data_IF_728374065625
#
_entry.id   IF_728374065625
#
_cell.length_a   1.000
_cell.length_b   1.000
_cell.length_c   1.000
_cell.angle_alpha   90.00
_cell.angle_beta   90.00
_cell.angle_gamma   90.00
#
_symmetry.space_group_name_H-M   'P 1'
#
loop_
_entity.id
_entity.type
_entity.pdbx_description
1 polymer ?
#
# COMPACT_ATOMS: atom_id res chain seq x y z
N UNK A 1 45.99 16.47 2.22
CA UNK A 1 44.66 16.62 2.19
C UNK A 1 43.94 16.60 0.85
N UNK A 2 43.92 17.43 -0.02
CA UNK A 2 43.18 17.11 -0.98
C UNK A 2 42.78 15.69 -1.87
N UNK A 3 43.37 14.59 -1.64
CA UNK A 3 43.47 13.33 -1.51
C UNK A 3 42.64 12.49 -0.60
N UNK A 4 42.97 12.56 0.82
CA UNK A 4 41.89 12.74 1.48
C UNK A 4 40.66 13.08 1.86
N UNK A 5 40.11 14.29 1.38
CA UNK A 5 39.02 14.54 1.71
C UNK A 5 37.88 14.01 0.71
N UNK A 6 38.79 14.02 -1.03
CA UNK A 6 38.11 12.94 -1.88
C UNK A 6 37.96 11.40 -1.34
N UNK A 7 38.60 10.79 -0.75
CA UNK A 7 37.93 9.62 -0.25
C UNK A 7 36.94 9.97 0.58
N UNK A 8 37.23 10.42 1.68
CA UNK A 8 35.90 10.79 2.40
C UNK A 8 34.62 10.90 2.16
N UNK A 9 34.79 11.60 0.96
CA UNK A 9 33.56 12.16 -0.04
C UNK A 9 33.05 11.20 -0.69
N UNK A 10 34.06 9.84 -1.68
CA UNK A 10 33.48 8.58 -1.85
C UNK A 10 33.12 7.81 -1.36
N UNK A 11 33.92 7.51 0.32
CA UNK A 11 33.43 6.75 1.34
C UNK A 11 31.87 7.70 1.70
N UNK A 12 31.57 8.51 1.34
CA UNK A 12 29.99 9.40 2.11
C UNK A 12 29.43 8.49 0.57
N UNK A 13 29.25 8.55 -0.38
CA UNK A 13 28.23 8.61 -1.53
C UNK A 13 27.94 7.04 -1.25
N UNK A 14 29.32 6.57 -1.09
CA UNK A 14 28.80 5.03 -1.30
C UNK A 14 27.87 4.56 0.09
N UNK A 15 28.21 4.85 0.99
CA UNK A 15 27.38 4.72 2.49
C UNK A 15 25.62 5.22 1.64
N UNK A 16 25.78 6.31 1.29
CA UNK A 16 24.36 6.93 0.75
C UNK A 16 23.58 6.09 0.01
N UNK A 17 24.53 5.72 -1.23
CA UNK A 17 23.95 5.00 -1.99
C UNK A 17 23.50 3.70 -1.78
N UNK A 18 24.04 3.07 -0.39
CA UNK A 18 23.59 1.87 0.14
C UNK A 18 22.23 2.01 1.16
N UNK A 19 22.15 2.93 1.14
CA UNK A 19 20.86 3.55 2.40
C UNK A 19 19.88 4.05 1.47
N UNK A 20 19.88 4.18 0.12
CA UNK A 20 19.01 4.44 -1.02
C UNK A 20 18.78 2.93 -0.84
N UNK A 21 19.39 2.15 -1.81
CA UNK A 21 18.98 0.96 -2.36
C UNK A 21 18.65 -0.50 -1.19
N UNK A 22 18.49 0.24 -0.04
CA UNK A 22 18.10 -0.64 1.38
C UNK A 22 16.55 -0.15 1.58
N UNK A 23 16.18 1.09 0.99
CA UNK A 23 15.48 1.90 1.55
C UNK A 23 14.39 1.47 0.29
N UNK A 24 14.60 0.73 -0.92
CA UNK A 24 13.92 0.50 -1.69
C UNK A 24 13.31 -0.87 -1.52
N UNK A 25 14.01 -1.74 -1.00
CA UNK A 25 13.80 -2.91 -0.70
C UNK A 25 12.73 -3.28 0.17
N UNK A 26 13.26 -1.92 1.15
CA UNK A 26 12.25 -1.99 2.46
C UNK A 26 10.91 -1.02 2.17
N UNK A 27 10.56 -0.70 1.10
CA UNK A 27 9.47 -0.25 0.16
C UNK A 27 8.98 -1.40 -0.75
N UNK A 28 9.74 -2.37 -1.24
CA UNK A 28 9.26 -3.64 -1.60
C UNK A 28 8.38 -4.44 -0.61
N UNK A 29 6.92 -3.61 -0.08
CA UNK A 29 6.28 -4.54 0.82
C UNK A 29 5.64 -5.37 0.36
N UNK A 30 6.07 -6.92 -0.29
CA UNK A 30 5.45 -7.93 -0.61
C UNK A 30 6.04 -9.06 -0.01
N UNK A 31 5.35 -9.44 0.95
CA UNK A 31 5.44 -10.65 1.60
C UNK A 31 5.39 -11.99 0.32
N UNK A 32 6.05 -12.90 0.10
CA UNK A 32 5.67 -13.83 -1.40
C UNK A 32 4.71 -14.75 -0.65
N UNK A 33 3.30 -14.86 -0.82
CA UNK A 33 2.50 -16.24 -0.41
C UNK A 33 2.59 -16.99 -1.00
N UNK A 34 2.84 -17.73 -0.06
CA UNK A 34 2.24 -19.64 -1.20
C UNK A 34 1.26 -20.02 -0.13
N UNK A 35 -0.08 -19.93 -1.08
CA UNK A 35 -1.30 -20.13 -0.97
C UNK A 35 -1.24 -21.89 -1.60
N UNK A 36 -1.61 -22.47 0.10
CA UNK A 36 -1.85 -24.15 -0.56
C UNK A 36 -2.53 -23.94 -2.06
N UNK A 37 -2.06 -25.13 -2.41
CA UNK A 37 -2.66 -25.08 -3.71
C UNK A 37 -1.81 -25.32 -5.08
N UNK A 38 -2.36 -25.14 -6.72
CA UNK A 38 -1.02 -24.90 -7.70
C UNK A 38 -0.91 -23.45 -7.94
N UNK A 39 -0.68 -22.65 -6.52
CA UNK A 39 -0.17 -21.65 -6.81
C UNK A 39 -0.07 -20.34 -6.87
N UNK A 40 -1.59 -20.12 -7.69
CA UNK A 40 -1.71 -19.15 -8.37
C UNK A 40 -2.64 -18.21 -7.72
N UNK A 41 -1.75 -16.76 -6.95
CA UNK A 41 -2.08 -16.24 -6.54
C UNK A 41 -2.46 -15.11 -7.23
N UNK A 42 -3.39 -14.15 -7.22
CA UNK A 42 -3.49 -12.67 -7.87
C UNK A 42 -3.76 -11.57 -7.11
N UNK A 43 -3.14 -10.91 -7.75
CA UNK A 43 -3.00 -9.29 -6.55
C UNK A 43 -4.29 -8.74 -7.25
N UNK A 44 -5.03 -8.28 -6.59
CA UNK A 44 -6.11 -7.43 -6.88
C UNK A 44 -6.17 -5.64 -6.24
N UNK A 45 -5.60 -4.97 -6.75
CA UNK A 45 -5.33 -3.64 -6.12
C UNK A 45 -6.66 -3.13 -5.62
N UNK A 46 -6.56 -2.56 -4.72
CA UNK A 46 -8.05 -1.58 -3.77
C UNK A 46 -7.57 -0.01 -4.78
N UNK A 47 -8.55 0.73 -4.66
CA UNK A 47 -8.19 2.24 -5.49
C UNK A 47 -8.34 2.90 -4.29
N UNK A 48 -7.54 4.24 -4.67
CA UNK A 48 -7.21 5.06 -3.76
C UNK A 48 -6.57 5.39 -2.72
N UNK A 49 -5.28 4.04 -2.98
CA UNK A 49 -4.48 3.42 -2.32
C UNK A 49 -4.57 3.02 -0.85
N UNK A 50 -5.65 2.82 -0.36
CA UNK A 50 -6.21 2.06 0.80
C UNK A 50 -5.08 0.96 0.65
N UNK A 51 -4.96 0.56 2.12
CA UNK A 51 -3.95 -0.45 2.82
C UNK A 51 -4.58 -1.91 3.34
N UNK A 52 -4.75 -2.61 2.64
CA UNK A 52 -5.07 -3.94 3.09
C UNK A 52 -6.45 -4.67 3.63
N UNK A 53 -7.13 -5.44 3.68
CA UNK A 53 -8.38 -5.87 4.78
C UNK A 53 -7.76 -5.61 6.18
N UNK A 54 -8.71 -5.02 6.89
CA UNK A 54 -8.15 -4.82 7.98
C UNK A 54 -9.18 -5.79 8.88
N UNK A 55 -10.70 -6.38 8.09
CA UNK A 55 -11.33 -7.27 8.73
C UNK A 55 -11.90 -7.62 7.24
N UNK A 56 -12.56 -8.92 7.61
CA UNK A 56 -13.57 -9.67 6.82
C UNK A 56 -14.57 -10.19 7.29
N UNK A 57 -15.95 -10.06 6.44
CA UNK A 57 -16.89 -10.50 6.72
C UNK A 57 -17.57 -11.04 5.68
N UNK A 58 -18.70 -12.30 6.15
CA UNK A 58 -19.34 -12.69 5.42
C UNK A 58 -20.70 -13.24 5.53
N UNK A 59 -22.00 -12.87 4.37
CA UNK A 59 -23.02 -12.74 4.54
C UNK A 59 -23.78 -14.09 4.83
N UNK A 60 -24.95 -14.34 5.18
CA UNK A 60 -25.45 -15.76 5.26
C UNK A 60 -26.06 -16.52 4.13
N UNK A 61 -25.99 -14.87 3.17
CA UNK A 61 -26.66 -15.78 1.84
C UNK A 61 -25.67 -15.82 0.89
N UNK A 62 -24.13 -15.63 0.84
CA UNK A 62 -23.03 -16.14 -0.04
C UNK A 62 -22.87 -15.24 -0.89
N UNK A 63 -23.21 -13.61 -0.47
CA UNK A 63 -22.37 -12.48 -0.89
C UNK A 63 -21.41 -12.09 -0.11
N UNK A 64 -20.78 -10.85 -0.86
CA UNK A 64 -19.07 -10.80 -0.21
C UNK A 64 -18.36 -11.77 -0.93
N UNK A 65 -17.28 -11.99 -0.20
CA UNK A 65 -16.47 -11.45 1.01
C UNK A 65 -16.54 -9.67 1.22
N UNK A 66 -16.68 -9.38 2.57
CA UNK A 66 -17.22 -7.74 3.19
C UNK A 66 -15.36 -7.42 3.31
N UNK A 67 -14.45 -6.85 2.92
CA UNK A 67 -13.34 -6.00 3.50
C UNK A 67 -13.63 -4.59 3.97
N UNK A 68 -12.85 -3.98 5.48
CA UNK A 68 -12.66 -2.68 5.64
C UNK A 68 -11.20 -3.08 5.41
N UNK A 69 -11.29 -1.60 4.52
CA UNK A 69 -10.22 -1.04 4.47
C UNK A 69 -9.30 0.65 5.07
N UNK A 70 -8.08 0.78 5.13
CA UNK A 70 -7.21 1.82 6.06
C UNK A 70 -8.02 3.24 5.95
N UNK A 71 -9.04 3.16 4.95
CA UNK A 71 -9.44 4.53 4.30
C UNK A 71 -11.11 4.75 4.79
N UNK A 72 -11.11 3.87 5.93
CA UNK A 72 -12.58 3.78 5.97
C UNK A 72 -13.78 3.39 5.27
N UNK A 73 -13.31 2.91 3.95
CA UNK A 73 -14.37 1.70 3.40
C UNK A 73 -14.80 0.65 3.57
N UNK A 74 -15.87 -0.22 3.44
CA UNK A 74 -16.25 -1.22 3.23
C UNK A 74 -16.68 -1.81 1.81
N UNK A 75 -15.58 -2.55 1.41
CA UNK A 75 -15.51 -3.01 0.36
C UNK A 75 -16.41 -4.73 -0.05
N UNK A 76 -17.01 -4.71 -1.16
CA UNK A 76 -17.23 -6.07 -1.12
C UNK A 76 -16.89 -6.70 -2.82
N UNK A 77 -16.58 -7.77 -2.46
CA UNK A 77 -15.94 -8.45 -3.39
C UNK A 77 -17.29 -8.69 -4.36
N UNK A 78 -17.05 -8.70 -5.89
CA UNK A 78 -17.65 -9.22 -6.96
C UNK A 78 -17.01 -10.23 -7.88
N UNK A 79 -17.93 -11.39 -7.55
CA UNK A 79 -16.74 -12.85 -8.30
C UNK A 79 -17.06 -12.46 -9.81
N UNK A 80 -18.01 -12.00 -10.49
CA UNK A 80 -18.67 -11.90 -11.56
C UNK A 80 -17.54 -11.31 -12.43
N UNK A 81 -16.99 -10.31 -11.65
CA UNK A 81 -15.75 -8.91 -12.00
C UNK A 81 -14.41 -9.07 -11.61
N UNK A 82 -14.14 -9.78 -10.66
CA UNK A 82 -12.84 -10.13 -10.14
C UNK A 82 -12.56 -8.56 -9.43
N UNK A 83 -13.21 -8.04 -8.43
CA UNK A 83 -12.85 -6.57 -8.29
C UNK A 83 -13.71 -6.50 -7.03
N UNK A 84 -13.40 -5.93 -6.37
CA UNK A 84 -13.33 -5.06 -5.10
C UNK A 84 -14.17 -3.77 -5.89
N UNK A 85 -16.12 -4.04 -5.21
CA UNK A 85 -16.37 -2.26 -5.00
C UNK A 85 -16.69 -1.66 -3.74
N UNK A 86 -16.69 -0.62 -3.68
CA UNK A 86 -17.44 0.22 -2.73
C UNK A 86 -18.40 0.12 -2.22
N UNK A 87 -18.91 -0.82 -1.33
CA UNK A 87 -20.38 -1.11 -0.32
C UNK A 87 -20.69 -0.09 0.38
N UNK A 88 -19.93 0.84 1.46
CA UNK A 88 -20.12 1.77 1.80
C UNK A 88 -19.23 2.70 2.83
N UNK A 89 -19.27 4.04 2.92
CA UNK A 89 -18.07 4.27 3.69
C UNK A 89 -18.55 5.36 4.83
N UNK A 90 -17.71 5.75 5.62
CA UNK A 90 -17.98 6.51 6.67
C UNK A 90 -17.31 8.16 6.53
N UNK A 91 -17.17 8.24 5.06
CA UNK A 91 -16.75 9.67 4.73
C UNK A 91 -17.34 9.83 3.33
N UNK A 92 -18.06 11.11 3.01
CA UNK A 92 -18.63 11.24 1.60
C UNK A 92 -17.44 10.72 0.18
N UNK A 93 -17.76 10.75 -0.79
CA UNK A 93 -16.15 10.30 -1.95
C UNK A 93 -15.20 11.53 -2.02
N UNK A 94 -15.70 12.39 -2.03
CA UNK A 94 -15.06 13.75 -2.19
C UNK A 94 -13.47 14.06 -1.44
N UNK A 95 -14.07 13.72 -0.29
CA UNK A 95 -12.69 13.63 0.80
C UNK A 95 -11.46 12.51 0.67
N UNK A 96 -11.72 11.50 -0.04
CA UNK A 96 -10.72 10.42 -0.78
C UNK A 96 -10.00 11.17 -1.65
N UNK A 97 -10.29 11.84 -2.73
CA UNK A 97 -9.83 12.34 -3.88
C UNK A 97 -8.86 13.64 -3.16
N UNK A 98 -9.29 14.36 -2.15
CA UNK A 98 -8.90 15.49 -1.40
C UNK A 98 -7.85 15.00 -0.58
N UNK A 99 -7.87 13.50 -0.17
CA UNK A 99 -6.93 13.16 0.99
C UNK A 99 -5.67 12.95 0.35
N UNK A 100 -6.10 11.93 -0.78
CA UNK A 100 -4.79 11.45 -2.00
C UNK A 100 -3.99 12.76 -2.65
N UNK A 101 -4.81 13.51 -2.76
CA UNK A 101 -4.12 14.76 -3.31
C UNK A 101 -3.85 16.17 -2.57
N UNK A 102 -3.65 16.13 -1.21
CA UNK A 102 -3.05 17.06 -0.25
C UNK A 102 -1.84 17.03 -0.18
N UNK A 103 -1.10 18.02 -0.68
CA UNK A 103 0.30 18.39 -0.12
C UNK A 103 0.84 18.04 1.10
N UNK A 104 1.88 17.09 1.04
CA UNK A 104 2.40 16.85 2.97
C UNK A 104 2.47 18.10 3.84
N UNK A 105 1.37 18.03 4.71
CA UNK A 105 1.56 18.71 6.03
C UNK A 105 3.00 19.14 6.08
N UNK A 106 3.19 20.29 5.67
CA UNK A 106 4.60 20.92 6.17
C UNK A 106 4.02 21.20 7.66
N UNK A 107 4.92 20.57 8.41
CA UNK A 107 4.75 20.61 10.03
C UNK A 107 5.12 22.32 10.68
N UNK A 108 4.62 23.33 10.77
CA UNK A 108 5.15 24.01 10.73
C UNK A 108 5.53 24.35 12.40
N UNK A 109 6.54 24.12 12.53
CA UNK A 109 6.97 24.65 13.67
C UNK A 109 7.70 26.01 13.67
#
# INVERSE_FOLDING_TARGET
MKMTVLAVLAAAAVVAAAAILSSLDARSDVAVLEIGGDGRVELVPVDAGAAGPESLAFDGGGGGPYAGVSDGRVLRWVPGERRWEEHSSSCPPELYVRLASSPPLTSGV
#
